data_IF_205169446283
#
_entry.id   IF_205169446283
#
_cell.length_a   1.000
_cell.length_b   1.000
_cell.length_c   1.000
_cell.angle_alpha   90.00
_cell.angle_beta   90.00
_cell.angle_gamma   90.00
#
_symmetry.space_group_name_H-M   'P 1'
#
loop_
_entity.id
_entity.type
_entity.pdbx_description
1 polymer ?
#
# COMPACT_ATOMS: atom_id res chain seq x y z
N UNK A 1 -55.02 47.83 30.67
CA UNK A 1 -55.98 46.75 30.59
C UNK A 1 -54.51 45.78 30.62
N UNK A 2 -54.78 44.47 31.34
CA UNK A 2 -53.89 43.71 31.72
C UNK A 2 -53.45 42.87 30.57
N UNK A 3 -52.13 42.61 30.72
CA UNK A 3 -51.22 41.94 30.12
C UNK A 3 -51.59 40.47 30.43
N UNK A 4 -51.49 39.40 29.53
CA UNK A 4 -52.60 38.18 29.58
C UNK A 4 -50.91 37.37 29.27
N UNK A 5 -49.97 37.15 30.37
CA UNK A 5 -48.69 36.01 30.38
C UNK A 5 -49.70 34.44 30.16
N UNK A 6 -49.94 34.18 29.00
CA UNK A 6 -50.17 32.45 28.70
C UNK A 6 -48.94 31.59 28.37
N UNK A 7 -48.37 31.04 29.62
CA UNK A 7 -46.93 29.86 29.88
C UNK A 7 -48.31 29.08 29.03
N UNK A 8 -47.59 28.09 27.43
CA UNK A 8 -48.02 26.95 27.60
C UNK A 8 -47.31 26.43 27.38
N UNK A 9 -47.06 25.30 28.43
CA UNK A 9 -46.33 24.28 28.61
C UNK A 9 -46.85 23.02 28.09
N UNK A 10 -46.12 22.38 27.08
CA UNK A 10 -46.52 21.30 26.43
C UNK A 10 -45.67 20.15 26.64
N UNK A 11 -45.91 18.84 27.14
CA UNK A 11 -44.59 17.70 27.55
C UNK A 11 -43.92 17.06 26.28
N UNK A 12 -42.59 17.01 26.28
CA UNK A 12 -42.28 15.43 26.01
C UNK A 12 -42.30 14.76 24.77
N UNK A 13 -41.96 14.54 23.66
CA UNK A 13 -41.41 13.63 22.78
C UNK A 13 -40.14 13.32 23.32
N UNK A 14 -39.50 12.31 23.77
CA UNK A 14 -38.61 11.32 24.18
C UNK A 14 -38.52 11.00 22.56
N UNK A 15 -37.74 11.40 21.48
CA UNK A 15 -37.66 11.43 20.62
C UNK A 15 -36.07 10.30 21.08
N UNK A 16 -36.19 8.88 21.36
CA UNK A 16 -35.24 8.24 21.31
C UNK A 16 -34.65 7.62 19.59
N UNK A 17 -34.05 9.48 19.08
CA UNK A 17 -33.07 9.00 17.85
C UNK A 17 -31.96 8.08 18.59
N UNK A 18 -32.33 6.83 17.32
CA UNK A 18 -31.44 5.94 17.19
C UNK A 18 -30.43 6.34 16.97
N UNK A 19 -28.88 6.14 17.87
CA UNK A 19 -28.07 6.69 17.32
C UNK A 19 -27.36 6.44 16.09
N UNK A 20 -27.61 6.41 15.29
CA UNK A 20 -26.46 5.99 13.85
C UNK A 20 -25.53 5.45 14.43
N UNK A 21 -25.50 4.24 14.30
CA UNK A 21 -24.56 2.93 14.59
C UNK A 21 -23.83 3.60 13.21
N UNK A 22 -22.77 4.65 14.02
CA UNK A 22 -21.64 4.89 12.69
C UNK A 22 -21.03 3.51 12.15
N UNK A 23 -21.11 2.89 11.16
CA UNK A 23 -20.64 2.02 10.72
C UNK A 23 -18.91 1.97 11.06
N UNK A 24 -18.38 0.81 11.51
CA UNK A 24 -16.88 1.05 12.20
C UNK A 24 -16.08 1.75 10.79
N UNK A 25 -15.36 2.94 11.52
CA UNK A 25 -14.47 3.66 10.39
C UNK A 25 -13.88 2.71 9.63
N UNK A 26 -14.20 2.88 8.30
CA UNK A 26 -13.59 2.13 7.28
C UNK A 26 -12.00 2.17 7.27
N UNK A 27 -11.77 0.87 7.46
CA UNK A 27 -9.88 1.05 7.97
C UNK A 27 -9.46 1.32 6.81
N UNK A 28 -8.48 2.73 7.80
CA UNK A 28 -7.26 3.45 6.66
C UNK A 28 -6.86 2.54 5.97
N UNK A 29 -6.30 3.27 4.53
CA UNK A 29 -5.02 2.44 3.67
C UNK A 29 -4.34 2.76 4.41
N UNK A 30 -2.84 1.82 4.87
CA UNK A 30 -1.65 2.72 5.27
C UNK A 30 -0.87 2.80 3.52
N UNK A 31 -0.20 3.98 3.21
CA UNK A 31 1.06 3.89 2.72
C UNK A 31 2.37 4.58 3.48
N UNK A 32 3.57 3.83 3.75
CA UNK A 32 4.61 4.10 4.33
C UNK A 32 4.38 4.40 5.91
N UNK A 33 3.64 4.18 6.66
CA UNK A 33 3.46 4.34 7.75
C UNK A 33 2.10 5.17 8.40
N UNK A 34 1.91 5.83 7.03
CA UNK A 34 0.71 7.15 6.58
C UNK A 34 -0.55 6.09 6.94
N UNK A 35 -1.64 6.81 7.45
CA UNK A 35 -3.14 6.67 7.46
C UNK A 35 -3.72 7.42 6.66
N UNK A 36 -4.55 6.85 5.65
CA UNK A 36 -5.62 7.42 4.40
C UNK A 36 -6.90 6.89 4.64
N UNK A 37 -7.88 8.35 4.54
CA UNK A 37 -9.50 7.87 4.65
C UNK A 37 -9.75 6.80 3.20
N UNK A 38 -11.03 6.18 3.47
CA UNK A 38 -11.50 5.63 2.14
C UNK A 38 -11.54 6.66 1.44
N UNK A 39 -11.56 6.80 -0.17
CA UNK A 39 -11.82 7.41 -0.88
C UNK A 39 -10.72 8.70 -0.97
N UNK A 40 -9.56 8.51 -0.44
CA UNK A 40 -8.39 9.52 -0.28
C UNK A 40 -7.25 8.77 -1.79
N UNK A 41 -6.76 9.78 -2.63
CA UNK A 41 -6.12 9.71 -3.90
C UNK A 41 -4.78 10.09 -3.33
N UNK A 42 -3.58 8.91 -3.63
CA UNK A 42 -2.46 9.27 -3.72
C UNK A 42 -1.87 9.25 -4.95
N UNK A 43 -0.66 10.24 -5.46
CA UNK A 43 -0.09 9.94 -6.47
C UNK A 43 1.54 9.27 -5.98
N UNK A 44 1.69 8.11 -6.91
CA UNK A 44 3.15 7.19 -6.43
C UNK A 44 3.87 6.72 -7.72
N UNK A 45 5.10 7.02 -8.23
CA UNK A 45 5.32 6.96 -9.20
C UNK A 45 4.80 6.76 -10.55
N UNK A 46 4.02 7.92 -10.71
CA UNK A 46 3.35 8.23 -11.86
C UNK A 46 2.02 7.49 -12.15
N UNK A 47 1.53 7.30 -11.01
CA UNK A 47 0.23 6.39 -11.40
C UNK A 47 -0.59 7.44 -10.22
N UNK A 48 -1.97 7.06 -9.80
CA UNK A 48 -2.92 7.31 -9.39
C UNK A 48 -3.40 6.10 -8.54
N UNK A 49 -3.34 6.48 -6.96
CA UNK A 49 -3.97 5.12 -6.52
C UNK A 49 -5.09 5.77 -5.71
N UNK A 50 -6.20 5.10 -5.28
CA UNK A 50 -7.24 5.27 -4.44
C UNK A 50 -7.32 4.58 -3.38
N UNK A 51 -7.83 4.87 -2.10
CA UNK A 51 -7.90 4.13 -1.00
C UNK A 51 -9.61 3.57 -1.11
N UNK A 52 -9.52 2.44 -1.15
CA UNK A 52 -10.85 1.61 -1.11
C UNK A 52 -10.60 0.16 0.09
N UNK A 53 -12.10 -0.04 0.32
CA UNK A 53 -12.22 -1.68 0.47
C UNK A 53 -12.78 -2.47 0.15
N UNK A 54 -12.17 -4.11 -0.12
CA UNK A 54 -12.93 -5.18 -0.71
C UNK A 54 -12.92 -5.94 0.46
N UNK A 55 -14.22 -6.50 0.57
CA UNK A 55 -14.42 -7.62 2.02
C UNK A 55 -13.93 -6.98 2.99
N UNK A 56 -14.24 -5.79 3.52
CA UNK A 56 -13.66 -5.57 4.84
C UNK A 56 -12.17 -4.65 5.04
N UNK A 57 -11.23 -5.11 3.86
CA UNK A 57 -10.03 -4.81 4.04
C UNK A 57 -10.05 -4.00 3.70
N UNK A 58 -8.91 -2.61 4.20
CA UNK A 58 -8.20 -1.37 2.65
C UNK A 58 -7.42 -2.27 2.03
N UNK A 59 -7.43 -1.62 0.82
CA UNK A 59 -7.06 -1.90 -0.18
C UNK A 59 -6.68 -0.48 -0.92
N UNK A 60 -5.54 -0.36 -2.19
CA UNK A 60 -4.91 0.35 -2.64
C UNK A 60 -5.69 -0.28 -4.35
N UNK A 61 -6.38 0.58 -5.06
CA UNK A 61 -6.46 0.24 -6.22
C UNK A 61 -6.08 1.61 -7.04
N UNK A 62 -4.86 0.80 -7.80
CA UNK A 62 -4.42 1.29 -9.13
C UNK A 62 -5.26 2.24 -10.36
N UNK A 63 -4.65 3.75 -10.57
CA UNK A 63 -5.63 4.10 -11.42
C UNK A 63 -4.77 4.18 -12.62
N UNK A 64 -5.09 5.62 -13.32
CA UNK A 64 -3.98 6.13 -14.21
C UNK A 64 -3.54 6.36 -13.76
N UNK A 65 -2.29 6.39 -15.25
CA UNK A 65 -0.88 6.65 -15.42
C UNK A 65 -1.07 8.63 -15.27
N UNK A 66 -0.67 9.28 -14.36
CA UNK A 66 -0.37 10.67 -14.67
C UNK A 66 1.36 11.16 -14.56
N UNK A 67 1.05 12.58 -15.12
CA UNK A 67 2.56 13.31 -15.17
C UNK A 67 2.64 14.15 -13.32
N UNK A 68 1.95 14.07 -13.07
CA UNK A 68 1.89 14.59 -11.50
C UNK A 68 2.96 14.33 -10.39
N UNK A 69 3.60 14.82 -9.76
CA UNK A 69 4.96 14.39 -8.56
C UNK A 69 4.37 13.66 -7.56
N UNK A 70 5.02 12.79 -6.83
CA UNK A 70 4.68 11.91 -5.69
C UNK A 70 3.70 12.66 -4.94
N UNK A 71 2.96 12.18 -4.17
CA UNK A 71 2.12 12.96 -3.15
C UNK A 71 2.50 12.14 -1.55
N UNK A 72 3.17 11.06 -1.94
CA UNK A 72 3.74 10.27 -0.55
C UNK A 72 5.16 9.75 -0.53
N UNK A 73 5.37 9.73 0.69
CA UNK A 73 6.14 8.64 0.70
C UNK A 73 7.17 7.33 -0.41
N UNK A 74 8.28 6.84 -0.64
CA UNK A 74 8.48 6.40 -1.91
C UNK A 74 9.76 5.49 -1.09
N UNK A 75 9.87 4.95 -0.07
CA UNK A 75 10.85 4.91 0.63
C UNK A 75 11.50 3.16 0.01
N UNK A 76 11.03 2.79 -1.36
CA UNK A 76 11.34 1.33 -1.68
C UNK A 76 10.36 0.11 -1.25
N UNK A 77 10.30 -1.06 -1.71
CA UNK A 77 10.05 -2.08 -0.90
C UNK A 77 11.63 -2.70 -0.29
N UNK A 78 11.67 -1.89 0.76
CA UNK A 78 12.41 -2.38 1.81
C UNK A 78 12.84 -3.40 3.06
N UNK A 79 11.87 -3.69 3.03
CA UNK A 79 10.95 -4.48 4.29
C UNK A 79 9.78 -5.23 4.18
N UNK A 80 9.68 -5.92 5.38
CA UNK A 80 7.87 -6.98 5.07
C UNK A 80 6.88 -5.29 5.17
N UNK A 81 5.94 -5.55 4.35
CA UNK A 81 4.96 -4.42 4.52
C UNK A 81 3.85 -4.26 5.11
N UNK A 82 3.59 -5.66 6.30
CA UNK A 82 2.71 -5.60 7.18
C UNK A 82 2.99 -4.37 8.20
N UNK A 83 2.06 -3.83 8.62
CA UNK A 83 1.89 -2.52 9.41
C UNK A 83 2.54 -0.97 8.66
N UNK A 84 3.06 -1.35 7.54
CA UNK A 84 3.59 0.10 6.46
C UNK A 84 2.67 0.30 5.39
N UNK A 85 2.15 -0.81 4.84
CA UNK A 85 1.45 -0.79 3.49
C UNK A 85 0.48 -1.51 3.35
N UNK A 86 -0.67 -1.37 2.97
CA UNK A 86 -1.73 -1.88 2.45
C UNK A 86 -2.15 -2.74 1.46
N UNK A 87 -2.75 -3.56 1.19
CA UNK A 87 -2.87 -4.05 -0.19
C UNK A 87 -2.93 -3.75 -1.40
N UNK A 88 -2.15 -3.98 -2.24
CA UNK A 88 -2.59 -2.97 -3.98
C UNK A 88 -1.34 -1.99 -3.40
N UNK A 89 -0.92 -1.36 -2.70
CA UNK A 89 0.32 -0.31 -2.72
C UNK A 89 1.31 -0.94 -3.56
N UNK A 90 2.26 0.29 -4.03
CA UNK A 90 3.55 -0.11 -4.86
C UNK A 90 4.54 0.61 -4.14
N UNK A 91 5.43 0.05 -4.53
CA UNK A 91 7.46 0.52 -4.45
C UNK A 91 7.93 0.22 -5.46
N UNK A 92 9.01 1.30 -5.79
CA UNK A 92 10.12 0.46 -6.31
C UNK A 92 10.91 -0.72 -5.66
N UNK A 93 11.61 -1.71 -6.75
CA UNK A 93 12.04 -2.47 -5.94
C UNK A 93 13.64 -2.43 -5.19
N UNK A 94 13.80 -2.72 -4.21
CA UNK A 94 15.42 -2.96 -3.22
C UNK A 94 15.20 -4.01 -3.42
N UNK A 95 17.36 -4.13 -2.71
CA UNK A 95 18.08 -5.45 -2.45
C UNK A 95 17.11 -6.32 -1.70
N UNK A 96 15.95 -5.67 -0.86
CA UNK A 96 15.27 -6.31 0.15
C UNK A 96 14.22 -7.44 -0.70
N UNK A 97 14.05 -7.28 -1.99
CA UNK A 97 13.70 -8.33 -3.26
C UNK A 97 14.35 -9.20 -4.03
N UNK A 98 15.96 -9.22 -3.69
CA UNK A 98 16.98 -9.99 -4.82
C UNK A 98 16.58 -11.35 -4.28
N UNK A 99 16.73 -12.02 -5.13
CA UNK A 99 16.51 -13.49 -5.05
C UNK A 99 17.59 -14.60 -5.82
N UNK A 100 17.74 -15.64 -5.60
CA UNK A 100 18.88 -16.69 -6.71
C UNK A 100 17.73 -17.25 -7.64
N UNK A 101 18.25 -17.91 -8.59
CA UNK A 101 18.04 -18.66 -9.85
C UNK A 101 18.65 -19.54 -10.22
N UNK A 102 19.18 -20.54 -9.22
CA UNK A 102 20.49 -21.51 -10.14
C UNK A 102 21.18 -19.99 -8.79
N UNK A 103 22.78 -20.44 -9.13
CA UNK A 103 23.70 -19.59 -8.81
C UNK A 103 23.61 -18.18 -9.75
N UNK A 104 22.37 -17.56 -10.02
CA UNK A 104 22.42 -16.27 -10.80
C UNK A 104 21.73 -15.66 -9.53
N UNK A 105 22.16 -14.08 -9.41
CA UNK A 105 21.88 -13.09 -8.66
C UNK A 105 20.30 -12.74 -9.57
N UNK A 106 19.39 -12.57 -8.95
CA UNK A 106 18.32 -11.45 -9.63
C UNK A 106 18.00 -9.94 -8.78
N UNK A 107 18.31 -8.82 -9.78
CA UNK A 107 18.47 -7.72 -8.91
C UNK A 107 16.94 -7.55 -8.55
N UNK A 108 16.51 -7.03 -7.31
CA UNK A 108 15.15 -7.12 -6.82
C UNK A 108 14.97 -5.24 -7.42
N UNK A 109 16.01 -4.78 -7.30
CA UNK A 109 15.75 -3.35 -7.54
C UNK A 109 15.16 -3.21 -9.41
N UNK A 110 15.49 -4.37 -9.85
CA UNK A 110 14.72 -4.29 -11.30
C UNK A 110 13.16 -4.33 -11.93
N UNK A 111 12.31 -4.28 -10.63
CA UNK A 111 10.95 -4.69 -10.10
C UNK A 111 10.13 -3.38 -9.76
N UNK A 112 8.61 -3.11 -10.02
CA UNK A 112 7.88 -1.99 -9.16
C UNK A 112 7.26 -3.69 -8.45
N UNK A 113 7.30 -3.17 -6.98
CA UNK A 113 6.51 -4.79 -6.50
C UNK A 113 5.17 -4.08 -5.91
N UNK A 114 4.50 -5.14 -5.75
CA UNK A 114 2.97 -4.42 -4.97
C UNK A 114 2.83 -5.32 -3.87
N UNK A 115 2.25 -4.78 -2.50
CA UNK A 115 1.32 -5.46 -1.84
C UNK A 115 0.26 -6.35 -2.20
N UNK A 116 0.58 -7.87 -1.48
CA UNK A 116 -0.60 -8.94 -2.14
C UNK A 116 -0.55 -9.68 -0.37
N UNK A 117 -1.36 -10.25 -0.12
CA UNK A 117 -1.86 -10.82 0.74
C UNK A 117 -1.55 -12.91 0.31
N UNK A 118 -0.78 -13.70 1.09
CA UNK A 118 -0.47 -15.15 0.57
C UNK A 118 -2.02 -15.75 0.89
N UNK A 119 -1.85 -16.90 0.66
CA UNK A 119 -3.14 -17.94 1.20
C UNK A 119 -3.20 -17.66 2.65
N UNK A 120 -2.45 -17.78 3.72
CA UNK A 120 -2.83 -17.18 4.92
C UNK A 120 -3.18 -15.88 5.48
N UNK A 121 -3.15 -15.14 4.23
CA UNK A 121 -3.52 -13.80 4.76
C UNK A 121 -2.10 -12.49 5.05
N UNK A 122 -0.89 -13.00 5.22
CA UNK A 122 -0.08 -12.15 5.39
C UNK A 122 0.37 -11.67 4.19
N UNK A 123 0.68 -10.70 4.54
CA UNK A 123 1.61 -9.36 3.13
C UNK A 123 2.51 -9.76 2.88
N UNK A 124 2.80 -9.44 1.84
CA UNK A 124 4.35 -9.60 1.19
C UNK A 124 3.95 -8.89 -0.04
N UNK A 125 5.29 -9.09 -0.98
CA UNK A 125 5.89 -7.92 -2.10
C UNK A 125 6.03 -9.03 -3.08
N UNK A 126 4.62 -8.67 -4.14
CA UNK A 126 5.36 -9.49 -5.17
C UNK A 126 5.22 -8.34 -6.73
N UNK A 127 6.40 -9.20 -7.53
CA UNK A 127 6.76 -8.81 -8.74
C UNK A 127 5.45 -7.96 -9.39
N UNK A 128 5.31 -6.82 -10.01
CA UNK A 128 4.25 -6.00 -10.65
C UNK A 128 4.38 -5.47 -12.01
N UNK A 129 5.73 -5.62 -12.20
CA UNK A 129 6.49 -4.99 -13.33
C UNK A 129 7.86 -4.36 -13.57
N UNK A 130 7.91 -4.12 -14.24
CA UNK A 130 9.47 -3.80 -14.70
C UNK A 130 9.59 -2.30 -14.31
N UNK A 131 11.09 -1.79 -13.26
CA UNK A 131 11.06 -0.58 -12.89
C UNK A 131 10.66 0.61 -14.03
N UNK A 132 11.39 0.40 -14.77
CA UNK A 132 10.88 1.84 -16.15
C UNK A 132 9.48 1.76 -16.36
N UNK A 133 8.37 1.29 -15.16
CA UNK A 133 7.18 1.70 -15.02
C UNK A 133 6.90 2.57 -14.18
N UNK A 134 8.17 2.82 -13.32
CA UNK A 134 8.18 3.82 -12.06
C UNK A 134 8.82 4.99 -12.24
N UNK A 135 7.87 5.77 -12.26
CA UNK A 135 8.17 7.75 -12.24
C UNK A 135 8.89 7.94 -11.09
N UNK A 136 10.22 8.49 -11.60
CA UNK A 136 10.76 8.74 -9.56
C UNK A 136 11.11 10.04 -10.06
N UNK A 137 11.09 10.72 -8.51
CA UNK A 137 11.48 12.12 -8.87
C UNK A 137 12.63 12.69 -9.40
N UNK A 138 12.74 14.10 -9.46
CA UNK A 138 13.72 14.08 -10.33
C UNK A 138 14.80 14.04 -9.35
N UNK A 139 16.08 13.59 -10.11
CA UNK A 139 17.73 13.42 -9.49
C UNK A 139 17.23 11.70 -8.52
N UNK A 140 16.60 11.50 -8.42
CA UNK A 140 16.28 9.58 -7.84
C UNK A 140 16.41 9.09 -8.92
N UNK A 141 16.09 7.44 -8.72
CA UNK A 141 16.68 6.40 -9.47
C UNK A 141 16.22 5.50 -8.77
N UNK A 142 16.05 4.14 -9.69
CA UNK A 142 16.32 2.81 -8.88
C UNK A 142 17.73 3.01 -7.87
N UNK A 143 17.52 2.12 -6.65
CA UNK A 143 18.60 2.00 -6.02
C UNK A 143 19.38 0.39 -6.41
N UNK A 144 20.41 0.35 -6.90
CA UNK A 144 21.18 -1.21 -7.41
C UNK A 144 21.50 -2.10 -6.29
N UNK A 145 21.08 -3.09 -6.45
CA UNK A 145 21.55 -4.15 -5.13
C UNK A 145 23.33 -3.57 -5.00
N UNK A 146 23.34 -4.11 -4.28
CA UNK A 146 24.97 -4.11 -3.33
C UNK A 146 25.13 -5.31 -3.27
N UNK A 147 24.39 -6.48 -3.31
CA UNK A 147 24.69 -7.57 -3.17
C UNK A 147 25.14 -8.84 -4.85
N UNK A 148 25.71 -9.62 -4.28
CA UNK A 148 26.56 -10.44 -5.69
C UNK A 148 26.31 -11.74 -5.81
N UNK A 149 26.14 -12.00 -6.13
CA UNK A 149 26.16 -13.59 -7.41
C UNK A 149 26.58 -14.82 -6.10
N UNK A 150 27.81 -13.84 -5.66
CA UNK A 150 28.37 -15.20 -4.14
C UNK A 150 27.21 -15.48 -3.21
N UNK A 151 26.30 -15.09 -3.09
CA UNK A 151 25.10 -15.15 -1.70
C UNK A 151 24.79 -16.34 -2.27
N UNK A 152 24.49 -16.24 -3.76
CA UNK A 152 23.77 -17.64 -4.69
C UNK A 152 24.18 -18.97 -4.25
N UNK A 153 23.53 -20.30 -4.18
CA UNK A 153 24.15 -21.42 -3.75
C UNK A 153 24.43 -21.56 -5.36
N UNK A 154 25.85 -22.27 -5.19
CA UNK A 154 26.30 -23.35 -6.05
C UNK A 154 25.87 -24.15 -7.01
N UNK A 155 25.19 -24.17 -7.64
CA UNK A 155 23.98 -25.42 -8.39
C UNK A 155 25.03 -26.76 -8.11
N UNK A 156 23.97 -27.83 -7.75
CA UNK A 156 25.12 -29.08 -7.25
C UNK A 156 25.41 -29.39 -8.64
N UNK A 157 26.88 -29.59 -9.16
CA UNK A 157 27.46 -30.12 -10.04
C UNK A 157 26.47 -32.05 -10.09
N UNK A 158 25.94 -32.00 -11.05
CA UNK A 158 24.72 -32.88 -10.96
C UNK A 158 25.62 -34.62 -12.00
N UNK A 159 26.71 -33.96 -12.03
CA UNK A 159 27.77 -35.67 -13.10
C UNK A 159 28.89 -35.45 -12.45
N UNK A 160 28.80 -36.80 -12.15
CA UNK A 160 30.65 -37.71 -11.78
C UNK A 160 31.82 -37.42 -12.52
N UNK A 161 32.17 -36.81 -12.08
CA UNK A 161 34.02 -36.40 -12.87
C UNK A 161 34.25 -37.63 -13.23
N UNK A 162 34.05 -37.65 -14.68
CA UNK A 162 34.60 -39.13 -15.45
C UNK A 162 36.17 -39.29 -15.13
#
# INVERSE_FOLDING_TARGET
MAASVAALAALGLVGAAAGSATAAPATACLWAGTDYAQGAQVTAGGRIFSCATDHGTPVWVRGAATGAPSTVANPGSRTRPTGTFSLGAQQPGTEYNDYCVGSQLIDGSAAVYQVVADGAGALRWQAAGPITQWVFAPGTGPVPTTRSASLCPAEPVLWPPN
#
